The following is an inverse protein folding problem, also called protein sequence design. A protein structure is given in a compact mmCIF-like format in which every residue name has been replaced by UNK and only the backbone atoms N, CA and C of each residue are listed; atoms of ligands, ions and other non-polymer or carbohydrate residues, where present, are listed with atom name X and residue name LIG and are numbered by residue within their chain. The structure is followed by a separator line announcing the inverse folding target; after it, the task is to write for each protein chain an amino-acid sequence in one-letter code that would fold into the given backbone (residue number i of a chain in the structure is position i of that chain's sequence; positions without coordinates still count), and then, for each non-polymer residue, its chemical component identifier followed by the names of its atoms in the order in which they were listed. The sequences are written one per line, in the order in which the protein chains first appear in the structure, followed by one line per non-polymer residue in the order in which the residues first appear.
data_IF_223277588238
#
_entry.id   IF_223277588238
#
_cell.length_a   1.000
_cell.length_b   1.000
_cell.length_c   1.000
_cell.angle_alpha   90.00
_cell.angle_beta   90.00
_cell.angle_gamma   90.00
#
_symmetry.space_group_name_H-M   'P 1'
#
loop_
_entity.id
_entity.type
_entity.pdbx_description
1 polymer ?
#
# COMPACT_ATOMS: atom_id res chain seq x y z
N UNK A 1 6.87 14.03 -12.44
CA UNK A 1 8.10 14.06 -11.49
C UNK A 1 8.25 12.77 -12.13
N UNK A 2 9.47 12.28 -11.34
CA UNK A 2 9.75 10.51 -11.30
C UNK A 2 9.15 10.17 -10.59
N UNK A 3 8.76 9.01 -10.65
CA UNK A 3 8.38 7.74 -9.38
C UNK A 3 9.37 7.75 -8.27
N UNK A 4 9.10 7.72 -7.00
CA UNK A 4 10.70 7.64 -5.98
C UNK A 4 10.36 6.32 -6.09
N UNK A 5 11.53 5.80 -5.41
CA UNK A 5 11.56 4.43 -4.85
C UNK A 5 11.29 3.46 -4.11
N UNK A 6 10.61 4.69 -2.79
CA UNK A 6 9.52 4.02 -2.21
C UNK A 6 8.38 3.69 -2.81
N UNK A 7 7.76 4.54 -3.50
CA UNK A 7 6.07 4.31 -4.24
C UNK A 7 6.53 3.50 -5.23
N UNK A 8 7.45 2.82 -6.03
CA UNK A 8 7.49 1.76 -6.61
C UNK A 8 7.73 0.74 -5.88
N UNK A 9 8.41 0.23 -4.71
CA UNK A 9 8.54 -0.64 -3.99
C UNK A 9 6.61 -0.71 -3.49
N UNK A 10 6.23 0.27 -3.14
CA UNK A 10 4.22 0.32 -2.41
C UNK A 10 3.98 -0.24 -3.71
N UNK A 11 3.90 0.57 -4.81
CA UNK A 11 3.15 -0.32 -6.30
C UNK A 11 3.68 -1.88 -6.63
N UNK A 12 4.89 -2.30 -6.32
CA UNK A 12 5.29 -3.63 -6.56
C UNK A 12 4.38 -4.59 -5.24
N UNK A 13 4.61 -4.26 -4.40
CA UNK A 13 3.99 -4.85 -3.55
C UNK A 13 1.83 -5.05 -3.70
N UNK A 14 1.71 -4.29 -4.37
CA UNK A 14 0.57 -4.25 -4.60
C UNK A 14 -0.24 -5.00 -5.91
N UNK A 15 1.05 -5.94 -6.46
CA UNK A 15 0.85 -7.14 -7.64
C UNK A 15 -0.88 -7.96 -7.54
N UNK A 16 -1.04 -7.98 -5.79
CA UNK A 16 -1.60 -8.79 -5.12
C UNK A 16 -2.45 -7.74 -4.45
N UNK A 17 -3.63 -7.80 -4.08
CA UNK A 17 -4.74 -6.90 -2.95
C UNK A 17 -4.00 -6.75 -2.05
N UNK A 18 -3.27 -6.07 -1.08
CA UNK A 18 -2.45 -6.09 0.21
C UNK A 18 -3.12 -4.84 1.10
N UNK A 19 -3.23 -5.19 2.18
CA UNK A 19 -3.44 -4.39 3.39
C UNK A 19 -2.10 -3.36 3.74
N UNK A 20 -2.73 -2.62 4.17
CA UNK A 20 -1.79 -1.46 4.53
C UNK A 20 -0.46 -2.10 5.42
N UNK A 21 -0.77 -2.39 6.27
CA UNK A 21 0.13 -2.95 7.24
C UNK A 21 1.12 -4.45 6.06
N UNK A 22 0.19 -5.50 5.28
CA UNK A 22 0.93 -6.40 4.83
C UNK A 22 2.59 -5.76 3.48
N UNK A 23 1.74 -4.07 3.30
CA UNK A 23 3.05 -3.59 2.37
C UNK A 23 3.99 -3.50 3.31
N UNK A 24 3.84 -2.63 4.31
CA UNK A 24 4.75 -2.59 5.12
C UNK A 24 5.84 -3.64 5.23
N UNK A 25 5.31 -4.95 5.65
CA UNK A 25 6.44 -6.56 5.78
C UNK A 25 6.66 -6.87 4.39
N UNK A 26 5.80 -6.52 3.62
CA UNK A 26 6.45 -7.13 2.47
C UNK A 26 7.37 -6.23 1.82
N UNK A 27 7.49 -5.09 1.68
CA UNK A 27 8.30 -4.08 1.42
C UNK A 27 9.87 -4.23 2.19
N UNK A 28 9.90 -3.74 3.50
CA UNK A 28 10.64 -4.88 4.35
C UNK A 28 11.34 -5.98 4.10
N UNK A 29 10.96 -7.24 3.87
CA UNK A 29 11.19 -8.35 3.50
C UNK A 29 11.73 -8.01 1.79
N UNK A 30 11.74 -7.18 1.15
CA UNK A 30 12.22 -7.77 -0.68
C UNK A 30 13.49 -7.13 -0.66
N UNK A 31 13.51 -6.00 0.41
CA UNK A 31 14.48 -4.61 0.66
C UNK A 31 15.90 -5.07 1.66
N UNK A 32 15.68 -6.46 2.11
CA UNK A 32 16.08 -6.48 3.32
C UNK A 32 16.65 -6.13 4.26
N UNK A 33 15.55 -5.15 4.74
CA UNK A 33 15.31 -3.96 5.40
C UNK A 33 16.18 -3.14 5.18
N UNK A 34 16.79 -2.41 4.16
CA UNK A 34 17.02 -0.99 4.09
C UNK A 34 15.58 -0.67 3.77
N UNK A 35 14.44 -0.60 3.31
CA UNK A 35 13.53 0.36 3.06
C UNK A 35 12.25 -0.04 4.25
N UNK A 36 12.23 1.44 5.27
CA UNK A 36 11.36 1.03 6.32
C UNK A 36 10.69 1.55 6.15
N UNK A 37 8.99 1.18 6.07
CA UNK A 37 7.96 1.89 5.94
C UNK A 37 7.27 2.29 7.18
N UNK A 38 7.27 3.76 7.52
CA UNK A 38 6.40 4.04 8.05
C UNK A 38 4.44 3.68 7.75
N UNK A 39 3.63 3.64 8.74
CA UNK A 39 2.36 3.44 8.44
C UNK A 39 1.87 5.16 7.62
N UNK A 40 2.12 6.19 8.11
CA UNK A 40 1.98 7.84 7.14
C UNK A 40 2.57 7.61 6.11
N UNK A 41 3.80 6.92 6.24
CA UNK A 41 4.28 6.97 4.23
C UNK A 41 3.57 6.13 3.42
N UNK A 42 3.14 4.80 4.11
CA UNK A 42 2.36 3.65 3.45
C UNK A 42 0.79 4.45 2.82
N UNK A 43 0.05 4.92 3.69
CA UNK A 43 -1.04 6.02 3.50
C UNK A 43 -1.05 6.95 2.94
N UNK A 44 -0.08 7.95 3.24
CA UNK A 44 0.31 9.22 1.91
C UNK A 44 0.41 8.99 0.52
N UNK A 45 1.20 7.79 0.24
CA UNK A 45 1.63 7.87 -0.79
C UNK A 45 0.63 6.81 -1.64
N UNK A 46 -0.28 5.98 -0.99
CA UNK A 46 -1.38 4.93 -1.21
C UNK A 46 -2.22 6.21 -1.90
N UNK A 47 -2.56 6.87 -0.63
CA UNK A 47 -3.88 8.41 -1.42
C UNK A 47 -3.32 8.92 -2.24
N UNK A 48 -2.14 9.04 -2.50
CA UNK A 48 -1.86 10.19 -3.69
C UNK A 48 -1.93 9.17 -4.87
N UNK A 49 -1.40 8.19 -5.07
CA UNK A 49 -1.83 6.78 -6.00
C UNK A 49 -2.82 7.13 -6.73
N UNK A 50 -3.74 7.09 -5.40
CA UNK A 50 -5.56 6.93 -5.52
C UNK A 50 -5.68 8.56 -6.39
N UNK A 51 -5.77 9.38 -5.96
CA UNK A 51 -5.44 10.85 -6.11
C UNK A 51 -5.22 11.15 -7.87
N UNK A 52 -4.21 10.24 -7.53
CA UNK A 52 -3.38 10.27 -9.01
C UNK A 52 -3.87 9.14 -10.10
N UNK A 53 -5.12 8.78 -10.07
CA UNK A 53 -6.07 7.15 -10.70
C UNK A 53 -4.52 6.43 -11.04
N UNK A 54 -4.11 5.75 -9.94
CA UNK A 54 -2.93 5.06 -10.97
C UNK A 54 -3.08 3.65 -10.01
N UNK A 55 -3.76 3.36 -8.67
CA UNK A 55 -4.27 2.77 -8.18
C UNK A 55 -5.61 3.17 -7.52
N UNK A 56 -6.49 1.88 -7.39
CA UNK A 56 -7.60 1.77 -6.82
C UNK A 56 -8.11 1.24 -6.23
N UNK A 57 -8.78 1.28 -4.62
CA UNK A 57 -9.34 0.40 -3.88
C UNK A 57 -9.75 -0.28 -3.98
N UNK A 58 -9.80 -1.48 -3.69
CA UNK A 58 -10.73 -2.75 -4.00
C UNK A 58 -11.67 -2.36 -2.64
N UNK A 59 -13.05 -2.29 -2.25
CA UNK A 59 -13.66 -2.24 -1.34
C UNK A 59 -14.58 -3.53 -0.99
N UNK A 60 -13.94 -4.10 -0.33
CA UNK A 60 -14.37 -5.41 0.16
C UNK A 60 -16.12 -5.39 0.54
N UNK A 61 -17.19 -5.57 -0.50
CA UNK A 61 -17.97 -5.18 0.87
C UNK A 61 -18.01 -6.57 1.46
N UNK A 62 -18.01 -6.38 2.99
CA UNK A 62 -18.22 -7.28 3.81
C UNK A 62 -19.45 -7.01 4.25
N UNK A 63 -20.28 -8.18 4.19
CA UNK A 63 -21.58 -8.61 5.15
C UNK A 63 -20.86 -8.94 6.69
N UNK A 64 -20.21 -7.80 7.22
CA UNK A 64 -19.31 -7.77 8.42
C UNK A 64 -19.26 -6.73 9.15
N UNK A 65 -19.80 -6.39 10.09
CA UNK A 65 -19.73 -5.37 10.80
C UNK A 65 -18.66 -3.91 11.46
N UNK A 66 -17.34 -5.67 11.85
CA UNK A 66 -16.48 -5.53 12.44
C UNK A 66 -15.17 -4.91 12.26
N UNK A 67 -14.41 -5.04 10.98
CA UNK A 67 -13.38 -3.97 10.86
C UNK A 67 -13.24 -3.40 9.81
N UNK A 68 -13.42 -2.42 9.04
CA UNK A 68 -12.79 -1.89 7.84
C UNK A 68 -11.44 -1.64 7.98
N UNK A 69 -10.60 -2.77 7.48
CA UNK A 69 -9.29 -2.72 6.90
C UNK A 69 -9.60 -2.34 5.58
N UNK A 70 -8.69 -1.32 5.00
CA UNK A 70 -8.86 -0.98 3.79
C UNK A 70 -7.71 -1.60 2.97
N UNK A 71 -7.90 -2.75 2.00
CA UNK A 71 -7.85 -3.10 1.13
C UNK A 71 -7.41 -2.11 -0.32
N UNK A 72 -5.73 -2.05 -0.83
CA UNK A 72 -6.04 -1.52 -1.83
C UNK A 72 -5.57 -2.60 -2.74
#
# INVERSE_FOLDING_TARGET
MPMTETAFYILLSLTEPRQGYGIIQYVNKITDGRIKLGSGTVYGTLGKMEKSQIIFKKSHVITSPTNPFLIF
#
